data_IF_751918665606
#
_entry.id   IF_751918665606
#
_cell.length_a   1.000
_cell.length_b   1.000
_cell.length_c   1.000
_cell.angle_alpha   90.00
_cell.angle_beta   90.00
_cell.angle_gamma   90.00
#
_symmetry.space_group_name_H-M   'P 1'
#
loop_
_entity.id
_entity.type
_entity.pdbx_description
1 polymer ?
#
# COMPACT_ATOMS: atom_id res chain seq x y z
N UNK A 1 72.23 -26.60 21.93
CA UNK A 1 71.45 -26.18 20.53
C UNK A 1 71.12 -27.29 19.59
N UNK A 2 69.57 -27.41 20.22
CA UNK A 2 69.28 -28.77 19.21
C UNK A 2 68.31 -28.04 18.19
N UNK A 3 68.58 -28.46 16.52
CA UNK A 3 68.01 -28.04 15.47
C UNK A 3 66.97 -29.24 15.64
N UNK A 4 65.93 -28.54 15.34
CA UNK A 4 64.57 -29.67 15.49
C UNK A 4 64.03 -29.47 13.23
N UNK A 5 64.57 -30.05 13.24
CA UNK A 5 64.24 -30.80 11.35
C UNK A 5 62.70 -31.25 11.14
N UNK A 6 62.42 -29.80 11.11
CA UNK A 6 60.40 -29.94 11.15
C UNK A 6 60.56 -30.68 9.59
N UNK A 7 60.21 -31.18 8.81
CA UNK A 7 59.79 -31.82 7.86
C UNK A 7 58.80 -30.86 7.00
N UNK A 8 59.29 -29.90 6.12
CA UNK A 8 58.63 -29.27 5.42
C UNK A 8 57.05 -29.79 4.79
N UNK A 9 56.91 -31.48 4.34
CA UNK A 9 55.63 -31.64 4.33
C UNK A 9 54.66 -31.98 5.59
N UNK A 10 55.41 -32.08 6.88
CA UNK A 10 53.93 -32.01 7.62
C UNK A 10 53.81 -30.36 8.50
N UNK A 11 54.61 -29.59 7.81
CA UNK A 11 54.37 -28.02 8.02
C UNK A 11 53.47 -28.29 7.16
N UNK A 12 53.51 -28.05 5.94
CA UNK A 12 52.27 -28.25 4.69
C UNK A 12 50.67 -28.72 5.30
N UNK A 13 50.57 -29.84 5.95
CA UNK A 13 49.90 -30.96 6.18
C UNK A 13 48.96 -30.10 7.66
N UNK A 14 49.66 -29.33 8.17
CA UNK A 14 49.21 -28.80 9.15
C UNK A 14 48.53 -27.50 8.68
N UNK A 15 49.22 -26.88 8.15
CA UNK A 15 48.46 -25.11 7.61
C UNK A 15 47.31 -25.87 6.68
N UNK A 16 47.07 -27.28 5.75
CA UNK A 16 45.93 -27.51 5.21
C UNK A 16 44.87 -27.80 6.26
N UNK A 17 45.15 -28.38 7.66
CA UNK A 17 44.22 -28.75 8.11
C UNK A 17 43.74 -27.52 9.18
N UNK A 18 44.27 -26.94 9.36
CA UNK A 18 44.09 -25.17 10.05
C UNK A 18 43.23 -24.34 9.17
N UNK A 19 43.57 -24.53 7.42
CA UNK A 19 42.62 -23.48 6.82
C UNK A 19 41.44 -24.41 6.31
N UNK A 20 41.46 -25.76 6.35
CA UNK A 20 39.98 -26.73 6.42
C UNK A 20 39.02 -25.98 7.85
N UNK A 21 39.72 -25.34 8.96
CA UNK A 21 39.04 -26.00 10.36
C UNK A 21 38.60 -24.10 9.92
N UNK A 22 39.39 -23.29 9.26
CA UNK A 22 39.21 -22.12 9.59
C UNK A 22 37.25 -21.66 8.72
N UNK A 23 37.75 -22.31 7.64
CA UNK A 23 36.56 -22.40 6.55
C UNK A 23 35.67 -23.03 6.95
N UNK A 24 35.40 -24.23 8.01
CA UNK A 24 33.71 -24.64 8.88
C UNK A 24 33.76 -23.82 9.82
N UNK A 25 34.42 -23.30 10.84
CA UNK A 25 34.43 -22.39 11.65
C UNK A 25 33.52 -21.18 11.59
N UNK A 26 34.35 -20.75 9.78
CA UNK A 26 33.45 -19.58 9.29
C UNK A 26 32.20 -19.93 8.74
N UNK A 27 31.89 -21.10 7.91
CA UNK A 27 30.65 -21.48 7.96
C UNK A 27 29.57 -22.04 9.00
N UNK A 28 30.29 -22.34 9.84
CA UNK A 28 29.27 -22.55 10.76
C UNK A 28 28.85 -21.12 11.68
N UNK A 29 29.57 -20.97 11.95
CA UNK A 29 29.34 -19.53 12.25
C UNK A 29 28.40 -18.64 11.39
N UNK A 30 28.35 -18.34 10.30
CA UNK A 30 27.40 -17.59 9.20
C UNK A 30 26.20 -17.89 9.28
N UNK A 31 25.93 -19.33 10.15
CA UNK A 31 24.37 -19.83 10.45
C UNK A 31 23.89 -19.00 11.67
N UNK A 32 24.86 -18.09 12.42
CA UNK A 32 24.79 -18.11 14.05
C UNK A 32 25.16 -16.18 14.12
N UNK A 33 24.52 -15.42 13.09
CA UNK A 33 23.95 -13.98 13.47
C UNK A 33 22.87 -13.46 12.67
N UNK A 34 22.39 -13.05 13.27
CA UNK A 34 21.66 -12.10 14.58
C UNK A 34 20.35 -12.11 14.57
N UNK A 35 20.13 -12.31 16.00
CA UNK A 35 18.70 -12.14 16.60
C UNK A 35 18.58 -10.77 17.19
N UNK A 36 17.92 -9.71 16.97
CA UNK A 36 17.83 -8.15 17.02
C UNK A 36 16.58 -8.41 18.08
N UNK A 37 17.15 -8.27 19.18
CA UNK A 37 16.17 -7.80 20.32
C UNK A 37 15.84 -6.53 20.05
N UNK A 38 14.34 -6.55 19.75
CA UNK A 38 13.70 -5.57 19.70
C UNK A 38 13.31 -5.44 20.61
N UNK A 39 13.35 -4.13 21.63
CA UNK A 39 12.80 -4.26 22.48
C UNK A 39 10.83 -3.54 22.40
N UNK A 40 10.09 -4.89 22.69
CA UNK A 40 8.85 -4.29 22.54
C UNK A 40 8.37 -2.99 23.40
N UNK A 41 8.09 -1.95 21.91
CA UNK A 41 6.50 -1.08 22.88
C UNK A 41 5.49 -1.65 23.63
N UNK A 42 5.03 -0.91 24.65
CA UNK A 42 4.22 -1.15 25.22
C UNK A 42 2.38 -1.27 25.10
N UNK A 43 1.80 -2.67 24.74
CA UNK A 43 0.52 -3.19 24.71
C UNK A 43 -0.40 -1.28 24.67
N UNK A 44 -0.81 -1.20 23.76
CA UNK A 44 -2.53 -0.31 23.60
C UNK A 44 -3.32 -0.99 22.84
N UNK A 45 -4.53 -0.51 23.59
CA UNK A 45 -5.93 -0.83 23.60
C UNK A 45 -6.04 -0.95 22.21
N UNK A 46 -7.07 -2.26 21.34
CA UNK A 46 -8.08 -2.38 20.37
C UNK A 46 -8.55 -1.13 19.74
N UNK A 47 -7.62 -0.78 19.11
CA UNK A 47 -8.84 0.06 17.65
C UNK A 47 -9.28 -0.70 16.56
N UNK A 48 -10.76 -0.33 16.80
CA UNK A 48 -11.54 -1.00 15.28
C UNK A 48 -11.02 -0.50 14.10
N UNK A 49 -10.81 -1.44 13.10
CA UNK A 49 -10.35 -1.16 11.68
C UNK A 49 -11.99 -0.56 10.49
N UNK A 50 -11.15 0.56 10.78
CA UNK A 50 -12.15 1.28 9.36
C UNK A 50 -11.37 1.35 8.09
N UNK A 51 -12.26 0.50 7.02
CA UNK A 51 -11.50 0.42 5.81
C UNK A 51 -11.18 1.90 5.34
N UNK A 52 -10.34 2.65 4.65
CA UNK A 52 -9.67 3.30 3.95
C UNK A 52 -9.14 3.39 3.18
N UNK A 53 -10.30 2.79 1.82
CA UNK A 53 -9.45 2.55 0.46
C UNK A 53 -10.36 3.71 -0.28
N UNK A 54 -11.75 4.33 0.17
CA UNK A 54 -12.34 5.46 -0.85
C UNK A 54 -12.17 6.93 -0.61
N UNK A 55 -11.24 7.32 0.33
CA UNK A 55 -10.76 8.32 0.65
C UNK A 55 -9.68 9.29 -0.17
N UNK A 56 -9.39 8.72 -1.63
CA UNK A 56 -8.58 9.68 -2.32
C UNK A 56 -8.82 10.01 -3.66
N UNK A 57 -10.17 10.75 -3.96
CA UNK A 57 -10.32 11.18 -5.17
C UNK A 57 -10.42 12.45 -4.72
N UNK A 58 -9.55 13.01 -5.65
CA UNK A 58 -9.26 14.77 -5.48
C UNK A 58 -10.02 15.00 -7.38
N UNK A 59 -11.19 15.87 -6.46
CA UNK A 59 -11.82 16.36 -7.86
C UNK A 59 -11.14 17.99 -8.02
N UNK A 60 -10.57 18.32 -8.89
CA UNK A 60 -10.45 19.37 -9.00
C UNK A 60 -11.11 19.79 -10.02
N UNK A 61 -12.05 20.85 -9.38
CA UNK A 61 -13.05 21.93 -9.94
C UNK A 61 -13.56 23.14 -9.33
N UNK A 62 -13.40 23.89 -10.32
CA UNK A 62 -13.11 25.56 -10.36
C UNK A 62 -14.01 26.11 -9.07
N UNK A 63 -13.70 27.17 -8.24
CA UNK A 63 -14.29 28.53 -7.82
C UNK A 63 -14.22 29.45 -8.88
N UNK A 64 -16.04 29.34 -9.22
CA UNK A 64 -16.17 31.19 -9.74
C UNK A 64 -16.66 31.86 -8.48
N UNK A 65 -15.61 33.42 -8.72
CA UNK A 65 -16.32 34.49 -8.01
C UNK A 65 -17.77 34.58 -7.82
N UNK A 66 -18.55 34.80 -6.54
CA UNK A 66 -19.34 35.18 -5.96
C UNK A 66 -19.36 36.61 -4.53
N UNK A 67 -19.53 37.63 -4.73
CA UNK A 67 -18.88 38.56 -3.66
C UNK A 67 -20.40 39.20 -2.68
N UNK A 68 -20.33 38.55 -1.28
CA UNK A 68 -21.53 38.28 -1.00
C UNK A 68 -20.97 38.97 0.82
N UNK A 69 -20.78 40.25 0.98
CA UNK A 69 -20.26 40.83 2.61
C UNK A 69 -21.09 40.71 3.31
N UNK A 70 -20.70 40.38 4.85
CA UNK A 70 -21.88 40.32 5.77
C UNK A 70 -20.43 41.06 7.40
N UNK A 71 -20.18 41.76 7.55
CA UNK A 71 -18.97 42.37 8.17
C UNK A 71 -19.58 42.14 9.85
N UNK A 72 -19.19 41.11 9.62
CA UNK A 72 -19.53 40.76 11.86
C UNK A 72 -18.38 41.93 12.33
N UNK A 73 -18.80 42.47 13.48
CA UNK A 73 -18.03 43.37 14.02
C UNK A 73 -16.90 42.67 15.57
N UNK A 74 -15.92 42.54 14.99
CA UNK A 74 -14.87 41.92 15.83
C UNK A 74 -14.68 42.78 17.17
N UNK A 75 -14.71 42.17 18.36
CA UNK A 75 -14.49 43.16 19.53
C UNK A 75 -13.35 43.67 19.61
N UNK A 76 -12.82 45.16 19.76
CA UNK A 76 -11.50 45.51 20.34
C UNK A 76 -10.99 45.27 21.05
N UNK A 77 -10.08 44.17 21.10
CA UNK A 77 -9.49 43.87 21.99
C UNK A 77 -8.33 42.31 21.57
N UNK A 78 -8.40 41.72 20.36
CA UNK A 78 -7.58 41.08 19.79
C UNK A 78 -6.66 42.01 19.09
N UNK A 79 -5.13 42.48 19.29
CA UNK A 79 -3.86 42.24 18.37
C UNK A 79 -4.30 42.11 17.21
N UNK A 80 -4.66 43.24 16.17
CA UNK A 80 -5.06 42.46 14.61
C UNK A 80 -4.01 42.14 13.87
N UNK A 81 -4.22 40.50 13.77
CA UNK A 81 -3.33 39.88 12.95
C UNK A 81 -2.35 40.75 11.74
N UNK A 82 -1.45 41.01 12.22
CA UNK A 82 -0.54 41.95 11.37
C UNK A 82 -0.13 41.40 9.80
N UNK A 83 -0.55 41.86 8.66
CA UNK A 83 0.24 41.11 7.07
C UNK A 83 1.04 42.02 6.86
N UNK A 84 2.31 41.31 6.48
CA UNK A 84 3.22 41.74 6.52
C UNK A 84 4.05 40.93 5.39
N UNK A 85 4.97 41.33 4.44
CA UNK A 85 5.79 40.72 3.32
C UNK A 85 7.14 39.36 3.73
N UNK A 86 6.88 38.84 3.64
CA UNK A 86 7.91 38.01 3.38
C UNK A 86 8.85 37.21 2.16
N UNK A 87 9.91 38.10 2.08
CA UNK A 87 10.87 37.96 1.09
C UNK A 87 11.78 36.75 1.13
N UNK A 88 11.79 35.66 -0.12
CA UNK A 88 12.25 34.45 0.08
C UNK A 88 13.40 34.12 -0.62
N UNK A 89 14.37 34.28 -0.41
CA UNK A 89 15.63 33.82 -0.91
C UNK A 89 16.72 34.83 -1.37
N UNK A 90 15.68 36.12 -1.75
CA UNK A 90 15.90 37.44 -2.52
C UNK A 90 15.26 37.02 -3.78
N UNK A 91 14.71 36.54 -3.99
CA UNK A 91 13.71 35.53 -5.04
C UNK A 91 12.17 36.34 -5.52
N UNK A 92 11.45 36.49 -4.59
CA UNK A 92 9.69 35.99 -4.62
C UNK A 92 9.14 36.72 -3.16
N UNK A 93 8.48 37.41 -2.95
CA UNK A 93 7.28 37.52 -2.15
C UNK A 93 6.41 36.92 -1.42
N UNK A 94 6.44 36.84 -0.24
CA UNK A 94 4.73 35.95 0.45
C UNK A 94 4.10 36.35 1.03
N UNK A 95 2.85 36.67 1.10
CA UNK A 95 2.19 37.13 2.17
C UNK A 95 2.28 36.47 3.24
N UNK A 96 2.58 37.04 4.50
CA UNK A 96 2.72 36.28 5.70
C UNK A 96 1.78 37.29 6.80
N UNK A 97 1.98 36.05 8.05
CA UNK A 97 1.33 36.95 9.29
C UNK A 97 2.16 37.20 10.58
N UNK A 98 1.97 38.64 11.12
CA UNK A 98 2.85 38.77 12.57
C UNK A 98 1.80 38.70 13.75
N UNK A 99 1.77 38.00 14.50
CA UNK A 99 1.49 38.36 15.50
C UNK A 99 2.44 38.34 17.15
N UNK A 100 2.58 39.54 17.97
CA UNK A 100 3.36 39.26 18.60
C UNK A 100 4.98 39.48 18.86
N UNK A 101 5.58 39.57 17.54
CA UNK A 101 6.93 39.30 16.82
C UNK A 101 7.30 38.11 16.52
N UNK A 102 6.13 37.21 16.42
CA UNK A 102 6.40 35.85 16.08
C UNK A 102 5.57 35.91 14.18
N UNK A 103 6.53 35.28 13.44
CA UNK A 103 5.72 35.32 11.95
C UNK A 103 5.15 33.80 11.14
N UNK A 104 4.36 34.36 11.46
CA UNK A 104 3.49 32.66 10.81
C UNK A 104 3.42 32.97 8.97
N UNK A 105 4.03 32.10 8.36
CA UNK A 105 4.23 31.97 6.92
C UNK A 105 2.56 30.74 6.08
N UNK A 106 2.52 31.13 5.09
CA UNK A 106 1.01 30.71 4.94
C UNK A 106 1.57 28.97 4.59
N UNK A 107 0.56 28.25 4.89
CA UNK A 107 1.17 26.49 4.81
C UNK A 107 1.03 25.77 3.31
N UNK A 108 0.53 26.85 2.84
CA UNK A 108 0.61 26.40 0.99
C UNK A 108 1.30 26.75 -0.04
N UNK A 109 2.58 27.83 0.71
CA UNK A 109 3.88 27.70 0.09
C UNK A 109 4.85 26.64 0.82
N UNK A 110 4.44 26.32 2.22
CA UNK A 110 5.25 25.70 2.87
C UNK A 110 5.40 23.97 2.14
N UNK A 111 4.14 23.98 2.04
CA UNK A 111 3.93 22.59 1.30
C UNK A 111 4.45 22.09 0.17
N UNK A 112 4.73 23.28 -0.98
CA UNK A 112 5.17 23.38 -2.24
C UNK A 112 6.95 23.32 -1.73
N UNK A 113 7.16 23.98 -1.07
CA UNK A 113 8.20 24.40 -0.88
C UNK A 113 9.02 23.28 -0.44
N UNK A 114 8.93 22.80 0.92
CA UNK A 114 9.46 21.91 1.90
C UNK A 114 8.75 20.41 1.01
N UNK A 115 7.89 20.16 0.06
CA UNK A 115 7.44 18.93 -0.20
C UNK A 115 6.74 18.09 0.92
N UNK A 116 6.11 18.78 1.80
CA UNK A 116 5.45 18.34 3.37
C UNK A 116 3.42 18.32 2.95
N UNK A 117 3.35 17.28 4.05
CA UNK A 117 1.92 17.22 3.33
C UNK A 117 0.78 17.44 4.76
N UNK A 118 -0.03 18.52 4.56
CA UNK A 118 -1.01 18.54 5.45
C UNK A 118 -2.45 18.47 5.32
N UNK A 119 -3.49 18.42 6.32
CA UNK A 119 -4.52 18.86 5.69
C UNK A 119 -5.67 18.59 7.08
N UNK A 120 -6.65 19.59 6.74
CA UNK A 120 -7.45 19.80 8.11
C UNK A 120 -8.28 18.91 8.48
N UNK A 121 -8.70 18.16 9.49
CA UNK A 121 -9.58 17.04 9.83
C UNK A 121 -10.40 17.49 10.97
N UNK A 122 -12.19 16.91 10.97
CA UNK A 122 -12.82 16.97 11.97
C UNK A 122 -12.40 15.90 12.91
N UNK A 123 -11.86 16.11 14.45
CA UNK A 123 -12.14 15.50 15.30
C UNK A 123 -12.76 15.59 16.60
N UNK A 124 -13.84 15.14 16.72
CA UNK A 124 -15.22 15.28 17.84
C UNK A 124 -15.90 16.58 17.48
N UNK A 125 -15.49 16.99 16.17
CA UNK A 125 -16.32 18.59 16.26
C UNK A 125 -15.30 19.96 16.15
N UNK A 126 -14.11 19.47 16.45
CA UNK A 126 -12.85 20.67 16.53
C UNK A 126 -12.21 20.27 15.16
N UNK A 127 -11.82 21.71 14.55
CA UNK A 127 -10.85 21.27 13.33
C UNK A 127 -9.18 21.37 14.12
N UNK A 128 -8.78 20.74 13.66
CA UNK A 128 -7.03 20.10 13.29
C UNK A 128 -6.69 20.25 12.27
N UNK A 129 -5.36 21.03 12.39
CA UNK A 129 -4.71 20.46 11.24
C UNK A 129 -3.59 19.33 11.43
N UNK A 130 -3.54 18.70 10.59
CA UNK A 130 -2.93 17.45 10.71
C UNK A 130 -1.44 17.31 10.02
N UNK A 131 -0.39 17.51 10.64
CA UNK A 131 1.01 17.90 9.22
C UNK A 131 1.70 16.39 9.31
N UNK A 132 1.95 16.02 7.91
CA UNK A 132 2.98 15.25 8.03
C UNK A 132 4.14 15.15 6.62
N UNK A 133 5.54 14.67 7.23
CA UNK A 133 6.39 14.86 6.78
C UNK A 133 6.48 14.46 5.36
N UNK A 134 5.98 12.73 5.38
CA UNK A 134 5.47 12.52 4.06
C UNK A 134 4.40 11.32 3.99
N UNK A 135 3.93 10.76 3.15
CA UNK A 135 2.48 9.87 2.78
C UNK A 135 2.37 8.69 3.15
N UNK A 136 3.78 7.80 3.06
CA UNK A 136 3.46 6.32 2.94
C UNK A 136 3.57 6.15 4.29
N UNK A 137 3.15 4.58 4.93
CA UNK A 137 3.43 4.16 6.47
C UNK A 137 4.29 2.57 6.04
N UNK A 138 4.77 2.83 7.04
CA UNK A 138 6.30 1.58 7.09
C UNK A 138 4.98 0.43 8.04
N UNK A 139 5.19 -0.56 6.48
CA UNK A 139 4.10 -2.07 7.01
C UNK A 139 5.27 -2.47 8.01
N UNK A 140 4.72 -2.93 9.83
CA UNK A 140 5.42 -3.87 10.64
C UNK A 140 5.24 -5.47 10.45
N UNK A 141 6.37 -6.23 9.80
CA UNK A 141 6.25 -7.55 9.92
C UNK A 141 5.78 -8.48 11.28
N UNK A 142 4.33 -9.10 11.41
CA UNK A 142 3.98 -10.03 12.28
C UNK A 142 4.63 -11.07 12.40
N UNK A 143 5.36 -11.25 11.59
CA UNK A 143 6.09 -12.49 11.58
C UNK A 143 7.03 -13.21 10.76
N UNK A 144 8.32 -13.67 11.53
CA UNK A 144 9.78 -14.11 10.03
C UNK A 144 8.75 -14.60 8.58
N UNK A 145 9.71 -14.10 7.64
CA UNK A 145 8.60 -14.34 5.91
C UNK A 145 8.88 -15.67 5.79
N UNK A 146 7.85 -15.93 5.32
CA UNK A 146 7.76 -17.81 4.65
C UNK A 146 7.00 -17.42 3.01
N UNK A 147 7.82 -17.98 2.43
CA UNK A 147 6.98 -18.23 0.94
C UNK A 147 6.14 -18.50 0.43
N UNK A 148 5.36 -19.75 1.56
CA UNK A 148 4.11 -20.04 1.09
C UNK A 148 2.86 -19.23 2.19
N UNK A 149 2.88 -18.04 2.77
CA UNK A 149 2.18 -16.81 3.43
C UNK A 149 2.07 -15.65 2.77
N UNK A 150 1.43 -14.87 3.11
CA UNK A 150 1.15 -13.53 2.81
C UNK A 150 2.52 -13.20 2.08
N UNK A 151 2.48 -12.53 0.78
CA UNK A 151 3.69 -11.33 0.47
C UNK A 151 3.84 -10.42 0.72
N UNK A 152 4.81 -10.03 2.15
CA UNK A 152 5.52 -9.03 2.64
C UNK A 152 3.94 -7.79 3.38
N UNK A 153 3.28 -6.91 2.32
CA UNK A 153 2.22 -6.13 2.89
C UNK A 153 1.36 -5.87 1.83
N UNK A 154 1.24 -7.18 0.56
CA UNK A 154 0.46 -7.19 -0.32
C UNK A 154 -1.31 -7.29 0.05
N UNK A 155 -1.00 -8.03 1.49
CA UNK A 155 -2.70 -7.98 1.68
C UNK A 155 -3.17 -6.67 1.68
N UNK A 156 -2.26 -5.23 1.52
CA UNK A 156 -3.42 -4.20 1.43
C UNK A 156 -2.98 -3.30 0.11
N UNK A 157 -2.73 -4.67 -0.96
CA UNK A 157 -2.38 -3.78 -2.15
C UNK A 157 -3.58 -4.24 -2.85
N UNK A 158 -4.35 -3.09 -3.87
CA UNK A 158 -5.21 -3.03 -4.35
C UNK A 158 -4.80 -2.78 -6.07
N UNK A 159 -4.38 -3.45 -6.55
CA UNK A 159 -3.64 -3.54 -8.35
C UNK A 159 -4.84 -3.12 -8.84
N UNK A 160 -5.78 -3.53 -9.54
CA UNK A 160 -7.10 -3.15 -10.25
C UNK A 160 -7.49 -2.03 -10.22
N UNK A 161 -7.39 -1.18 -9.09
CA UNK A 161 -7.70 0.00 -8.72
C UNK A 161 -6.75 1.03 -9.52
N UNK A 162 -5.68 0.95 -9.74
CA UNK A 162 -4.31 1.85 -10.03
C UNK A 162 -5.09 2.63 -11.85
N UNK A 163 -4.85 4.04 -11.56
CA UNK A 163 -4.87 4.29 -13.30
C UNK A 163 -4.57 3.46 -14.67
N UNK A 164 -3.04 3.05 -13.85
CA UNK A 164 -2.52 2.71 -14.92
C UNK A 164 -2.87 1.25 -15.31
N UNK A 165 -4.24 0.66 -14.74
CA UNK A 165 -4.49 -1.01 -14.89
C UNK A 165 -5.70 0.04 -15.78
N UNK A 166 -5.93 -0.69 -17.20
CA UNK A 166 -7.05 -0.32 -18.33
C UNK A 166 -7.70 -0.93 -17.75
N UNK A 167 -8.03 -2.38 -17.90
CA UNK A 167 -8.93 -3.54 -17.63
C UNK A 167 -8.74 -4.73 -17.06
N UNK A 168 -9.11 -5.29 -16.25
CA UNK A 168 -8.79 -6.91 -16.68
C UNK A 168 -9.02 -7.66 -18.21
N UNK A 169 -8.54 -8.63 -18.49
CA UNK A 169 -8.46 -8.99 -19.77
C UNK A 169 -9.71 -10.30 -19.77
N UNK A 170 -11.16 -10.16 -19.98
CA UNK A 170 -11.63 -11.02 -20.20
C UNK A 170 -11.31 -12.56 -20.74
N UNK A 171 -10.21 -12.73 -21.36
CA UNK A 171 -9.37 -13.84 -21.82
C UNK A 171 -8.73 -14.41 -21.34
N UNK A 172 -7.94 -13.60 -20.72
CA UNK A 172 -6.79 -13.99 -19.70
C UNK A 172 -7.00 -14.12 -18.37
N UNK A 173 -7.91 -13.48 -17.84
CA UNK A 173 -8.32 -12.83 -16.22
C UNK A 173 -7.44 -12.41 -15.59
N UNK A 174 -6.35 -11.85 -16.29
CA UNK A 174 -5.52 -10.80 -15.45
C UNK A 174 -5.57 -9.27 -16.30
N UNK A 175 -4.61 -8.29 -15.30
CA UNK A 175 -4.52 -6.75 -15.76
C UNK A 175 -3.70 -6.38 -17.14
N UNK A 176 -4.33 -5.31 -17.78
CA UNK A 176 -3.78 -4.94 -19.00
C UNK A 176 -3.34 -3.66 -18.43
N UNK A 177 -2.12 -3.23 -19.20
CA UNK A 177 -1.51 -2.27 -18.40
C UNK A 177 -1.53 -0.74 -19.68
N UNK A 178 -1.78 0.32 -19.20
CA UNK A 178 -1.22 1.41 -19.54
C UNK A 178 0.22 2.56 -19.83
N UNK A 179 1.17 2.09 -18.63
CA UNK A 179 1.86 2.32 -18.01
C UNK A 179 3.22 2.98 -18.95
N UNK A 180 3.59 2.38 -19.84
CA UNK A 180 4.14 2.66 -21.15
C UNK A 180 3.36 2.93 -22.79
N UNK A 181 2.45 2.62 -22.75
CA UNK A 181 1.67 2.21 -24.18
C UNK A 181 -0.08 2.56 -23.78
N UNK A 182 -0.58 3.93 -24.05
CA UNK A 182 -1.95 3.67 -23.94
C UNK A 182 -2.83 2.86 -24.38
N UNK A 183 -2.08 2.02 -25.47
CA UNK A 183 -3.15 1.45 -26.01
C UNK A 183 -3.32 -0.13 -25.40
N UNK A 184 -2.61 -0.48 -24.28
CA UNK A 184 -2.44 -1.50 -23.18
C UNK A 184 -1.36 -2.89 -24.15
N UNK A 185 -0.97 -3.22 -22.81
CA UNK A 185 0.06 -4.69 -23.17
C UNK A 185 -0.13 -5.28 -21.85
N UNK A 186 0.26 -6.55 -22.13
CA UNK A 186 0.36 -7.55 -20.67
C UNK A 186 1.48 -7.13 -19.92
N UNK A 187 1.54 -6.57 -18.70
CA UNK A 187 3.08 -6.43 -18.02
C UNK A 187 3.09 -7.02 -16.70
N UNK A 188 4.25 -8.01 -16.97
CA UNK A 188 4.27 -9.02 -16.09
C UNK A 188 4.82 -9.04 -14.46
N UNK A 189 5.49 -7.44 -14.31
CA UNK A 189 5.83 -7.25 -12.99
C UNK A 189 3.99 -6.80 -12.43
N UNK A 190 2.97 -6.47 -13.09
CA UNK A 190 1.36 -6.14 -12.61
C UNK A 190 1.00 -7.34 -12.68
N UNK A 191 0.96 -8.02 -13.17
CA UNK A 191 0.32 -9.36 -13.53
C UNK A 191 0.80 -10.50 -12.06
N UNK A 192 1.95 -10.76 -11.77
CA UNK A 192 2.55 -11.03 -10.86
C UNK A 192 1.94 -10.45 -9.61
N UNK A 193 2.00 -8.85 -9.42
CA UNK A 193 1.53 -8.06 -8.30
C UNK A 193 0.01 -8.01 -7.97
N UNK A 194 -0.71 -8.35 -9.06
CA UNK A 194 -2.40 -8.56 -8.91
C UNK A 194 -2.88 -10.37 -8.48
N UNK A 195 -2.00 -11.05 -8.38
CA UNK A 195 -1.79 -12.51 -8.10
C UNK A 195 -1.52 -12.58 -7.00
N UNK A 196 -0.26 -11.96 -6.32
CA UNK A 196 0.49 -12.01 -4.97
C UNK A 196 -0.77 -11.67 -3.90
N UNK A 197 -1.14 -10.28 -4.23
CA UNK A 197 -2.40 -9.29 -3.45
C UNK A 197 -3.33 -10.18 -3.44
N UNK A 198 -4.11 -11.02 -4.52
CA UNK A 198 -5.13 -11.67 -4.07
C UNK A 198 -4.62 -13.08 -3.10
N UNK A 199 -3.35 -13.68 -3.73
CA UNK A 199 -3.38 -14.63 -2.60
C UNK A 199 -3.09 -13.87 -1.35
N UNK A 200 -2.63 -13.16 -0.96
CA UNK A 200 -2.40 -12.75 0.36
C UNK A 200 -3.64 -12.48 1.00
N UNK A 201 -4.54 -11.60 0.09
CA UNK A 201 -5.84 -11.36 1.16
C UNK A 201 -6.68 -12.61 0.89
N UNK A 202 -6.62 -13.32 0.57
CA UNK A 202 -7.25 -15.11 0.54
C UNK A 202 -7.08 -15.58 1.62
N UNK A 203 -5.75 -15.44 2.35
CA UNK A 203 -5.38 -15.98 3.61
C UNK A 203 -5.19 -15.00 4.97
N UNK A 204 -5.87 -13.83 4.64
CA UNK A 204 -5.86 -12.65 5.88
C UNK A 204 -7.65 -12.35 5.62
N UNK A 205 -8.14 -11.80 5.14
CA UNK A 205 -9.38 -12.01 4.89
C UNK A 205 -10.71 -12.96 5.24
N UNK A 206 -11.79 -12.64 5.81
CA UNK A 206 -13.01 -13.24 6.05
C UNK A 206 -12.79 -14.11 4.93
N UNK A 207 -13.53 -15.35 5.01
CA UNK A 207 -14.36 -16.15 3.75
C UNK A 207 -15.32 -15.04 3.24
N UNK A 208 -15.55 -15.05 2.00
CA UNK A 208 -16.54 -14.18 1.01
C UNK A 208 -18.07 -14.68 1.01
N UNK A 209 -19.17 -14.03 1.35
CA UNK A 209 -20.53 -14.28 1.18
C UNK A 209 -20.53 -15.18 -0.32
N UNK A 210 -21.05 -16.46 -0.72
CA UNK A 210 -21.50 -17.03 -1.58
C UNK A 210 -22.97 -17.37 -1.43
N UNK A 211 -23.54 -16.85 -2.91
CA UNK A 211 -24.83 -16.78 -3.20
C UNK A 211 -24.82 -18.01 -4.55
N UNK A 212 -25.58 -19.10 -4.49
CA UNK A 212 -25.48 -19.85 -5.62
C UNK A 212 -26.87 -19.08 -6.21
N UNK A 213 -26.91 -19.27 -7.38
CA UNK A 213 -28.29 -18.86 -8.53
C UNK A 213 -28.51 -20.09 -9.42
N UNK A 214 -28.00 -20.85 -9.86
CA UNK A 214 -27.91 -21.49 -10.70
C UNK A 214 -26.92 -22.31 -10.42
N UNK A 215 -27.05 -23.88 -10.51
CA UNK A 215 -26.34 -25.07 -10.45
C UNK A 215 -26.78 -26.37 -11.02
N UNK A 216 -27.69 -26.04 -11.76
CA UNK A 216 -28.42 -27.36 -13.17
C UNK A 216 -29.07 -28.06 -12.62
N UNK A 217 -29.11 -28.43 -11.45
CA UNK A 217 -30.33 -29.56 -10.95
C UNK A 217 -31.33 -29.06 -10.15
N UNK A 218 -31.68 -27.75 -9.56
CA UNK A 218 -32.51 -26.78 -9.10
C UNK A 218 -33.25 -25.99 -9.66
N UNK A 219 -34.29 -26.10 -9.43
CA UNK A 219 -35.34 -25.17 -10.55
C UNK A 219 -35.73 -23.80 -9.62
N UNK A 220 -35.28 -23.81 -8.25
CA UNK A 220 -35.61 -22.69 -6.89
C UNK A 220 -35.40 -21.45 -7.17
N UNK A 221 -34.11 -21.74 -7.61
CA UNK A 221 -33.50 -19.95 -7.13
C UNK A 221 -33.14 -19.36 -8.57
N UNK A 222 -33.27 -20.08 -9.43
CA UNK A 222 -33.27 -18.90 -11.11
C UNK A 222 -34.70 -18.74 -11.71
N UNK A 223 -34.78 -17.85 -11.99
CA UNK A 223 -35.98 -17.14 -12.84
C UNK A 223 -35.43 -16.66 -14.21
N UNK A 224 -35.19 -17.91 -14.73
CA UNK A 224 -35.03 -17.23 -16.34
C UNK A 224 -35.99 -17.08 -17.24
N UNK A 225 -35.55 -15.94 -17.54
CA UNK A 225 -36.70 -15.38 -18.30
C UNK A 225 -35.87 -15.30 -19.81
N UNK A 226 -37.01 -16.60 -20.91
CA UNK A 226 -36.73 -16.33 -22.50
C UNK A 226 -37.95 -16.19 -23.37
N UNK A 227 -37.55 -15.90 -24.82
CA UNK A 227 -38.35 -15.41 -25.69
C UNK A 227 -38.78 -16.62 -26.17
N UNK A 228 -39.99 -16.65 -26.89
CA UNK A 228 -40.78 -18.02 -27.09
C UNK A 228 -39.99 -18.84 -28.58
N UNK A 229 -38.58 -18.16 -29.06
CA UNK A 229 -38.17 -18.40 -29.97
C UNK A 229 -36.69 -19.01 -29.52
N UNK A 230 -36.22 -18.54 -28.50
CA UNK A 230 -35.08 -18.91 -27.55
C UNK A 230 -35.91 -20.78 -26.52
N UNK A 231 -34.84 -21.43 -26.19
CA UNK A 231 -35.23 -22.26 -24.85
C UNK A 231 -34.00 -22.47 -24.29
N UNK A 232 -34.64 -22.82 -22.98
CA UNK A 232 -33.82 -22.94 -21.79
C UNK A 232 -33.80 -24.76 -21.23
N UNK A 233 -32.87 -25.57 -21.32
CA UNK A 233 -32.74 -27.15 -21.18
C UNK A 233 -32.06 -27.36 -20.47
N UNK A 234 -32.34 -28.66 -19.37
CA UNK A 234 -31.15 -29.26 -18.32
C UNK A 234 -30.63 -30.07 -18.97
N UNK A 235 -29.44 -30.81 -19.43
CA UNK A 235 -28.47 -31.62 -19.96
C UNK A 235 -27.44 -32.39 -19.28
N UNK A 236 -27.17 -33.41 -19.18
CA UNK A 236 -25.99 -34.16 -18.73
C UNK A 236 -24.64 -33.54 -19.63
N UNK A 237 -23.86 -33.11 -19.05
CA UNK A 237 -22.89 -33.06 -19.76
C UNK A 237 -21.69 -33.91 -19.33
N UNK A 238 -21.04 -35.04 -20.50
CA UNK A 238 -20.33 -35.62 -20.35
C UNK A 238 -18.83 -35.52 -19.45
N UNK A 239 -18.62 -34.28 -19.61
CA UNK A 239 -17.26 -33.35 -19.60
C UNK A 239 -17.28 -32.95 -17.92
N UNK A 240 -17.80 -31.87 -18.02
CA UNK A 240 -17.87 -31.43 -16.76
C UNK A 240 -18.58 -32.75 -15.57
N UNK A 241 -19.50 -33.78 -15.66
CA UNK A 241 -20.01 -34.65 -14.71
C UNK A 241 -21.17 -34.01 -14.43
N UNK A 242 -22.02 -33.36 -14.98
CA UNK A 242 -23.03 -32.44 -13.91
C UNK A 242 -23.63 -32.22 -14.74
N UNK A 243 -25.21 -32.09 -14.50
CA UNK A 243 -26.47 -31.00 -15.43
C UNK A 243 -25.92 -29.65 -15.82
N UNK A 244 -26.14 -29.30 -16.91
CA UNK A 244 -25.74 -27.95 -17.19
C UNK A 244 -26.95 -27.44 -18.10
N UNK A 245 -27.00 -26.22 -17.88
CA UNK A 245 -28.04 -25.42 -18.35
C UNK A 245 -27.86 -25.05 -19.90
N UNK A 246 -28.47 -25.56 -21.01
CA UNK A 246 -27.80 -25.11 -22.48
C UNK A 246 -29.34 -23.55 -22.82
N UNK A 247 -28.50 -23.08 -23.52
CA UNK A 247 -29.04 -21.54 -23.49
C UNK A 247 -28.98 -21.06 -25.28
#
# INVERSE_FOLDING_TARGET
PMRVRVSLKLLLVIFTIFILFTILTYWTSCSKEKQWQIVEPCVTPVVKKIESSDLFKFDENNADDDDGGQRVKLRSGLRALEEIDCFINDEYTVSCRQDNGEVYIPYSFIRKYFEVYGKIVKHSGVDRFEWQHSYSKVYFPKQKYNPSKVFLWFENYNVEVRDRVKCISGVEGVPVSTQWDTRGHFYPIQIAQFGLSHFSKNLTESPPSMKFIEDGETTQNAKWLYSPRSGLKRVMDSVADSLVVEF
#
